data_IF_393739706096
#
_entry.id   IF_393739706096
#
_cell.length_a   1.000
_cell.length_b   1.000
_cell.length_c   1.000
_cell.angle_alpha   90.00
_cell.angle_beta   90.00
_cell.angle_gamma   90.00
#
_symmetry.space_group_name_H-M   'P 1'
#
loop_
_entity.id
_entity.type
_entity.pdbx_description
1 polymer ?
#
# COMPACT_ATOMS: atom_id res chain seq x y z
N UNK A 1 37.57 -2.38 24.88
CA UNK A 1 35.86 -1.69 24.79
C UNK A 1 36.14 -0.72 26.01
N UNK A 2 36.07 0.82 25.48
CA UNK A 2 35.64 1.42 26.39
C UNK A 2 34.31 1.83 26.78
N UNK A 3 33.44 2.23 27.84
CA UNK A 3 32.60 2.98 27.97
C UNK A 3 31.91 3.81 27.49
N UNK A 4 32.14 4.37 26.43
CA UNK A 4 31.97 5.39 25.09
C UNK A 4 31.30 4.82 24.06
N UNK A 5 32.32 3.72 24.02
CA UNK A 5 31.75 2.64 22.65
C UNK A 5 30.76 2.07 22.97
N UNK A 6 30.61 1.11 24.40
CA UNK A 6 29.55 1.02 25.11
C UNK A 6 28.18 1.39 24.52
N UNK A 7 28.47 2.87 25.19
CA UNK A 7 27.34 3.51 25.54
C UNK A 7 26.76 3.89 23.98
N UNK A 8 27.47 4.16 22.56
CA UNK A 8 27.45 4.20 21.37
C UNK A 8 26.66 3.20 20.69
N UNK A 9 27.29 2.04 21.26
CA UNK A 9 26.85 0.61 20.34
C UNK A 9 24.84 0.47 20.79
N UNK A 10 24.85 0.46 22.40
CA UNK A 10 23.50 0.54 22.99
C UNK A 10 22.76 1.45 22.52
N UNK A 11 22.64 2.71 22.28
CA UNK A 11 21.91 4.03 21.54
C UNK A 11 21.77 3.82 20.17
N UNK A 12 22.83 2.97 19.30
CA UNK A 12 22.71 2.55 18.04
C UNK A 12 21.26 1.46 17.92
N UNK A 13 21.91 0.64 19.17
CA UNK A 13 20.87 -0.62 19.25
C UNK A 13 19.30 -0.13 19.66
N UNK A 14 19.37 0.93 20.60
CA UNK A 14 18.30 1.25 20.94
C UNK A 14 17.28 1.98 19.74
N UNK A 15 18.29 2.77 18.49
CA UNK A 15 17.96 3.68 17.33
C UNK A 15 17.69 2.42 16.11
N UNK A 16 17.92 1.53 15.91
CA UNK A 16 17.64 0.33 15.31
C UNK A 16 16.31 0.06 15.40
N UNK A 17 15.97 -0.29 16.93
CA UNK A 17 14.91 -1.29 17.11
C UNK A 17 13.74 0.30 17.11
N UNK A 18 13.34 1.59 17.53
CA UNK A 18 12.62 2.36 16.91
C UNK A 18 12.69 2.57 15.78
N UNK A 19 11.01 1.63 15.36
CA UNK A 19 10.69 2.29 13.99
C UNK A 19 9.67 2.92 14.22
N UNK A 20 9.39 4.51 13.57
CA UNK A 20 9.38 5.27 13.07
C UNK A 20 8.25 4.67 12.07
N UNK A 21 6.49 5.05 12.28
CA UNK A 21 5.42 4.41 11.38
C UNK A 21 5.28 5.97 10.58
N UNK A 22 5.55 6.96 11.01
CA UNK A 22 5.19 8.28 10.26
C UNK A 22 5.27 8.13 8.46
N UNK A 23 6.23 7.75 8.51
CA UNK A 23 7.23 7.48 6.74
C UNK A 23 5.87 6.48 5.96
N UNK A 24 5.48 5.20 6.75
CA UNK A 24 4.58 3.96 6.41
C UNK A 24 3.37 4.67 5.65
N UNK A 25 2.67 5.68 7.24
CA UNK A 25 1.23 5.96 7.13
C UNK A 25 1.14 7.46 5.91
N UNK A 26 2.36 7.95 5.91
CA UNK A 26 2.40 9.07 4.78
C UNK A 26 2.15 8.36 3.31
N UNK A 27 2.95 6.56 2.84
CA UNK A 27 2.37 6.24 2.27
C UNK A 27 1.23 5.58 1.75
N UNK A 28 0.29 4.90 3.01
CA UNK A 28 -0.79 4.95 2.98
C UNK A 28 -1.75 5.86 2.69
N UNK A 29 -1.67 7.14 3.28
CA UNK A 29 -2.99 8.50 2.82
C UNK A 29 -2.67 8.60 1.39
N UNK A 30 -1.09 8.42 0.75
CA UNK A 30 -0.85 9.16 -0.57
C UNK A 30 -1.44 7.97 -1.31
N UNK A 31 -1.44 6.61 -1.40
CA UNK A 31 -1.77 5.78 -2.02
C UNK A 31 -3.42 5.72 -2.21
N UNK A 32 -4.02 5.61 -1.15
CA UNK A 32 -5.39 5.93 -0.75
C UNK A 32 -6.21 6.90 -1.38
N UNK A 33 -5.74 7.90 -0.76
CA UNK A 33 -5.76 9.20 -1.74
C UNK A 33 -5.97 9.23 -3.43
N UNK A 34 -4.55 8.63 -4.04
CA UNK A 34 -4.80 8.46 -5.18
C UNK A 34 -5.50 7.42 -5.98
N UNK A 35 -5.75 6.27 -5.52
CA UNK A 35 -6.82 4.90 -5.52
C UNK A 35 -8.11 5.70 -5.68
N UNK A 36 -8.28 6.25 -4.56
CA UNK A 36 -10.38 6.32 -4.29
C UNK A 36 -9.77 7.69 -5.40
N UNK A 37 -9.30 8.51 -5.83
CA UNK A 37 -9.77 9.74 -6.81
C UNK A 37 -9.50 8.74 -8.17
N UNK A 38 -8.68 8.03 -8.38
CA UNK A 38 -8.32 7.30 -9.38
C UNK A 38 -9.89 6.51 -9.64
N UNK A 39 -11.07 5.85 -8.66
CA UNK A 39 -12.02 5.33 -8.70
C UNK A 39 -13.30 6.22 -8.88
N UNK A 40 -13.07 7.19 -8.22
CA UNK A 40 -14.01 8.36 -8.41
C UNK A 40 -14.17 9.02 -9.54
N UNK A 41 -13.49 9.56 -10.49
CA UNK A 41 -12.73 9.92 -11.83
C UNK A 41 -13.15 9.07 -12.78
N UNK A 42 -12.88 7.42 -12.85
CA UNK A 42 -13.21 6.67 -13.69
C UNK A 42 -15.06 6.09 -13.21
N UNK A 43 -15.31 6.58 -12.32
CA UNK A 43 -17.06 6.02 -12.10
C UNK A 43 -17.86 6.97 -12.50
N UNK A 44 -17.37 8.43 -12.42
CA UNK A 44 -18.20 9.85 -12.94
C UNK A 44 -17.86 10.12 -14.13
N UNK A 45 -16.72 9.65 -14.90
CA UNK A 45 -16.12 10.22 -16.01
C UNK A 45 -15.53 8.43 -17.29
N UNK A 46 -16.48 7.74 -17.29
CA UNK A 46 -16.13 6.49 -17.88
C UNK A 46 -15.78 6.35 -19.10
N UNK A 47 -16.91 7.57 -20.28
CA UNK A 47 -16.19 8.39 -21.40
C UNK A 47 -14.94 8.32 -21.78
N UNK A 48 -14.64 9.00 -20.72
CA UNK A 48 -12.93 9.20 -21.12
C UNK A 48 -11.83 8.46 -20.43
N UNK A 49 -12.73 7.47 -19.43
CA UNK A 49 -11.34 6.13 -19.01
C UNK A 49 -11.42 5.22 -20.18
N UNK A 50 -12.59 5.24 -21.04
CA UNK A 50 -13.06 3.66 -21.53
C UNK A 50 -13.13 4.05 -22.86
N UNK A 51 -12.73 4.97 -23.58
CA UNK A 51 -12.80 5.41 -24.82
C UNK A 51 -12.30 4.44 -25.94
N UNK A 52 -11.11 3.81 -25.41
CA UNK A 52 -10.91 2.18 -26.28
C UNK A 52 -10.48 1.18 -25.29
N UNK A 53 -10.65 -0.04 -26.08
CA UNK A 53 -10.33 -0.98 -24.59
C UNK A 53 -9.15 -1.16 -24.06
N UNK A 54 -8.22 -0.52 -25.11
CA UNK A 54 -6.67 0.04 -23.75
C UNK A 54 -7.17 0.84 -23.21
N UNK A 55 -7.53 1.82 -23.64
CA UNK A 55 -7.42 3.02 -22.44
C UNK A 55 -7.47 3.01 -20.83
N UNK A 56 -8.48 2.37 -20.69
CA UNK A 56 -8.96 1.97 -18.97
C UNK A 56 -7.48 0.97 -18.65
N UNK A 57 -6.72 0.04 -19.40
CA UNK A 57 -5.74 -0.71 -18.74
C UNK A 57 -4.69 0.49 -18.60
N UNK A 58 -4.67 1.51 -19.46
CA UNK A 58 -3.62 2.82 -20.06
C UNK A 58 -3.55 3.18 -18.66
N UNK A 59 -5.44 3.48 -17.85
CA UNK A 59 -5.58 4.28 -16.72
C UNK A 59 -5.22 3.44 -15.96
N UNK A 60 -5.51 2.46 -15.69
CA UNK A 60 -5.17 2.06 -14.49
C UNK A 60 -3.79 1.08 -13.77
N UNK A 61 -2.86 1.11 -15.16
CA UNK A 61 -1.23 0.72 -14.94
C UNK A 61 -0.92 2.15 -14.96
N UNK A 62 -0.43 3.31 -15.76
CA UNK A 62 0.24 4.00 -15.73
C UNK A 62 0.25 4.72 -14.19
N UNK A 63 -1.06 5.50 -13.84
CA UNK A 63 -1.02 6.33 -12.72
C UNK A 63 -0.49 5.67 -11.84
N UNK A 64 -0.34 4.11 -11.36
CA UNK A 64 -0.03 3.69 -10.43
C UNK A 64 1.31 3.07 -10.48
N UNK A 65 1.70 2.98 -11.77
CA UNK A 65 3.29 3.47 -12.01
C UNK A 65 3.94 4.54 -12.01
N UNK A 66 3.54 5.63 -12.43
CA UNK A 66 4.09 7.12 -12.05
C UNK A 66 3.79 7.37 -10.12
N UNK A 67 3.07 6.46 -9.51
CA UNK A 67 2.80 6.70 -7.81
C UNK A 67 4.02 5.99 -7.79
N UNK A 68 4.12 4.65 -8.07
CA UNK A 68 5.86 3.69 -7.50
C UNK A 68 6.55 4.61 -7.59
N UNK A 69 7.06 5.03 -8.84
CA UNK A 69 8.40 5.88 -8.76
C UNK A 69 8.05 7.11 -8.12
N UNK A 70 6.90 7.76 -7.56
CA UNK A 70 7.49 8.83 -6.92
C UNK A 70 7.43 8.22 -5.30
N UNK A 71 7.08 6.97 -4.87
CA UNK A 71 6.55 6.88 -3.52
C UNK A 71 8.23 6.37 -3.04
N UNK A 72 8.60 5.41 -4.01
CA UNK A 72 10.20 4.68 -4.03
C UNK A 72 10.70 5.94 -3.85
N UNK A 73 11.27 7.17 -4.59
CA UNK A 73 11.71 7.98 -4.57
C UNK A 73 12.51 8.89 -3.15
N UNK A 74 10.84 9.09 -2.46
CA UNK A 74 9.95 9.43 -1.24
C UNK A 74 10.84 8.90 -0.13
N UNK A 75 10.73 7.63 -0.07
CA UNK A 75 10.78 6.36 0.70
C UNK A 75 12.60 6.62 0.81
N UNK A 76 13.28 6.39 -0.83
CA UNK A 76 14.90 6.42 -0.33
C UNK A 76 14.90 7.88 0.14
N UNK A 77 14.66 8.99 0.13
CA UNK A 77 15.14 10.00 0.52
C UNK A 77 14.96 9.76 2.02
N UNK A 78 13.48 10.08 2.78
CA UNK A 78 13.56 9.95 3.72
C UNK A 78 14.81 8.45 4.57
N UNK A 79 14.89 7.65 3.91
CA UNK A 79 15.69 6.30 4.57
C UNK A 79 17.20 7.52 4.79
N UNK A 80 17.26 7.76 3.65
CA UNK A 80 18.67 8.64 3.94
C UNK A 80 18.63 9.83 4.80
N UNK A 81 17.85 10.52 5.27
CA UNK A 81 17.80 11.14 5.85
C UNK A 81 17.07 10.75 7.69
N UNK A 82 17.20 9.88 7.87
CA UNK A 82 16.74 8.91 8.70
C UNK A 82 17.76 8.25 9.30
N UNK A 83 18.94 7.70 8.13
CA UNK A 83 20.24 7.48 8.62
C UNK A 83 20.78 6.28 9.32
N UNK A 84 19.45 5.43 9.19
CA UNK A 84 20.05 4.13 9.69
C UNK A 84 18.44 3.47 9.46
N UNK A 85 18.54 2.04 9.05
CA UNK A 85 17.09 0.85 8.29
C UNK A 85 17.34 0.18 9.75
N UNK A 86 15.58 -0.01 10.38
CA UNK A 86 15.43 -0.60 11.54
C UNK A 86 15.03 -2.34 10.55
N UNK A 87 15.09 -3.38 11.43
CA UNK A 87 14.27 -4.60 11.00
C UNK A 87 13.24 -4.72 10.70
N UNK A 88 12.19 -3.87 11.23
CA UNK A 88 10.89 -4.02 10.83
C UNK A 88 11.05 -2.80 9.64
N UNK A 89 11.09 -2.02 9.80
CA UNK A 89 11.59 -1.40 7.84
C UNK A 89 12.10 -1.97 6.73
N UNK A 90 13.08 -2.70 7.08
CA UNK A 90 13.52 -3.84 6.28
C UNK A 90 11.88 -4.92 5.73
N UNK A 91 11.87 -5.12 6.73
CA UNK A 91 10.97 -6.43 6.36
C UNK A 91 9.88 -5.73 5.99
N UNK A 92 9.52 -4.36 6.02
CA UNK A 92 7.93 -3.75 5.13
C UNK A 92 8.59 -3.40 4.16
N UNK A 93 9.81 -2.93 3.70
CA UNK A 93 10.13 -2.63 2.24
C UNK A 93 10.31 -4.29 1.43
N UNK A 94 10.45 -5.40 1.94
CA UNK A 94 10.24 -6.63 1.42
C UNK A 94 9.29 -7.14 1.26
N UNK A 95 7.95 -6.76 2.09
CA UNK A 95 6.57 -6.90 1.90
C UNK A 95 6.33 -6.26 0.41
N UNK A 96 6.20 -4.34 0.35
CA UNK A 96 6.14 -4.14 -0.52
C UNK A 96 6.87 -4.05 -1.85
N UNK A 97 8.07 -4.70 -1.81
CA UNK A 97 8.70 -4.97 -2.57
C UNK A 97 8.01 -6.38 -3.57
N UNK A 98 7.98 -6.83 -2.82
CA UNK A 98 6.96 -8.45 -3.65
C UNK A 98 5.71 -7.77 -3.97
N UNK A 99 4.95 -7.48 -3.15
CA UNK A 99 3.63 -6.69 -3.84
C UNK A 99 4.03 -5.65 -5.60
N UNK A 100 4.64 -5.11 -5.08
CA UNK A 100 4.81 -4.42 -6.63
C UNK A 100 5.40 -5.06 -7.59
N UNK A 101 6.06 -6.38 -7.43
CA UNK A 101 6.75 -7.46 -8.64
C UNK A 101 5.54 -8.20 -8.90
N UNK A 102 5.11 -8.75 -7.85
CA UNK A 102 3.32 -9.24 -8.19
C UNK A 102 2.25 -8.56 -8.82
N UNK A 103 2.17 -7.69 -8.41
CA UNK A 103 1.19 -6.59 -9.28
C UNK A 103 1.58 -6.04 -11.03
N UNK A 104 3.03 -6.01 -11.20
CA UNK A 104 4.02 -6.05 -12.62
C UNK A 104 3.59 -7.45 -13.10
N UNK A 105 3.35 -8.47 -12.49
CA UNK A 105 3.06 -10.54 -12.98
C UNK A 105 1.72 -9.91 -13.50
N UNK A 106 0.96 -10.02 -12.50
CA UNK A 106 -0.34 -9.81 -12.35
C UNK A 106 -1.17 -8.64 -13.85
N UNK A 107 -0.82 -7.71 -14.18
CA UNK A 107 -0.82 -6.39 -15.25
C UNK A 107 -0.01 -7.28 -16.46
N UNK A 108 1.05 -7.95 -16.26
CA UNK A 108 1.48 -8.60 -17.72
C UNK A 108 0.52 -9.61 -18.33
N UNK A 109 0.10 -10.54 -17.06
CA UNK A 109 -0.59 -12.07 -17.58
C UNK A 109 -2.27 -10.90 -17.80
N UNK A 110 -2.56 -10.36 -17.38
CA UNK A 110 -3.95 -9.58 -17.98
C UNK A 110 -4.19 -9.30 -19.20
N UNK A 111 -2.93 -8.24 -19.74
CA UNK A 111 -2.33 -7.96 -20.96
C UNK A 111 -1.90 -8.66 -22.19
N UNK A 112 -1.70 -10.56 -21.57
CA UNK A 112 -1.87 -11.43 -22.46
C UNK A 112 -3.32 -12.01 -22.56
N UNK A 113 -3.79 -12.72 -21.69
CA UNK A 113 -4.97 -13.15 -21.72
C UNK A 113 -5.84 -12.33 -21.90
N UNK A 114 -6.65 -10.54 -21.54
CA UNK A 114 -6.84 -9.98 -22.02
C UNK A 114 -8.32 -9.89 -20.81
N UNK A 115 -7.99 -10.18 -19.79
CA UNK A 115 -8.77 -10.33 -19.03
C UNK A 115 -8.49 -9.36 -17.93
N UNK A 116 -9.74 -8.63 -16.97
CA UNK A 116 -9.32 -7.71 -16.03
C UNK A 116 -9.01 -8.06 -14.19
N UNK A 117 -7.78 -7.98 -14.08
CA UNK A 117 -6.62 -7.72 -13.28
C UNK A 117 -7.38 -7.19 -11.82
N UNK A 118 -8.31 -6.71 -12.01
CA UNK A 118 -8.47 -5.46 -10.42
C UNK A 118 -8.44 -6.02 -9.57
N UNK A 119 -9.49 -7.10 -9.63
CA UNK A 119 -10.08 -8.21 -8.57
C UNK A 119 -8.61 -8.97 -7.87
N UNK A 120 -7.80 -9.54 -8.14
CA UNK A 120 -6.99 -10.14 -8.12
C UNK A 120 -5.60 -9.01 -7.63
N UNK A 121 -5.76 -7.54 -7.78
CA UNK A 121 -4.40 -6.89 -7.19
C UNK A 121 -5.48 -6.43 -6.21
N UNK A 122 -6.92 -6.31 -5.61
CA UNK A 122 -7.13 -5.93 -4.22
C UNK A 122 -7.02 -6.89 -3.70
N UNK A 123 -6.87 -8.14 -4.14
CA UNK A 123 -6.49 -9.86 -3.33
C UNK A 123 -5.36 -9.11 -2.93
N UNK A 124 -4.56 -9.33 -3.43
CA UNK A 124 -2.89 -8.97 -3.25
C UNK A 124 -2.42 -7.87 -2.11
N UNK A 125 -3.35 -6.57 -2.50
CA UNK A 125 -3.51 -5.77 -1.97
C UNK A 125 -3.55 -5.93 -0.36
N UNK A 126 -5.03 -6.80 -0.25
CA UNK A 126 -5.50 -6.70 1.07
C UNK A 126 -4.72 -8.00 1.93
N UNK A 127 -4.02 -9.01 1.16
CA UNK A 127 -2.84 -10.02 1.97
C UNK A 127 -1.67 -8.75 2.10
N UNK A 128 -1.03 -8.09 1.41
CA UNK A 128 0.13 -7.12 1.71
C UNK A 128 -0.67 -6.03 3.06
N UNK A 129 -1.47 -5.51 3.15
CA UNK A 129 -1.87 -4.66 4.15
C UNK A 129 -2.30 -5.81 5.52
N UNK A 130 -2.84 -6.84 5.22
CA UNK A 130 -2.99 -8.15 6.34
C UNK A 130 -1.16 -8.62 7.27
N UNK A 131 -0.55 -8.50 5.91
CA UNK A 131 0.80 -8.55 6.85
C UNK A 131 1.51 -7.66 7.11
N UNK A 132 1.44 -6.71 6.69
CA UNK A 132 2.09 -5.27 6.83
C UNK A 132 1.68 -5.09 8.59
N UNK A 133 0.44 -5.18 8.94
CA UNK A 133 -0.45 -4.57 10.37
C UNK A 133 0.29 -5.71 11.03
N UNK A 134 -0.03 -6.92 11.31
CA UNK A 134 0.25 -7.97 11.82
C UNK A 134 1.96 -7.60 12.82
N UNK A 135 2.94 -6.92 10.98
CA UNK A 135 4.01 -7.16 11.11
C UNK A 135 4.07 -5.75 12.73
N UNK A 136 4.13 -4.70 11.69
CA UNK A 136 3.65 -3.22 12.97
C UNK A 136 3.07 -3.77 14.12
N UNK A 137 2.15 -4.93 14.60
CA UNK A 137 1.58 -5.31 15.68
C UNK A 137 0.09 -3.77 15.66
N UNK A 138 -0.80 -3.33 14.42
CA UNK A 138 -1.62 -2.05 13.92
C UNK A 138 -2.64 -2.72 13.92
N UNK A 139 -3.67 -3.65 14.55
CA UNK A 139 -4.87 -3.82 14.39
C UNK A 139 -5.55 -2.92 13.42
N UNK A 140 -5.42 -2.10 13.69
CA UNK A 140 -6.31 -0.90 12.33
C UNK A 140 -5.99 -1.31 11.07
N UNK A 141 -5.00 -1.48 10.37
CA UNK A 141 -4.39 -1.76 9.43
C UNK A 141 -4.23 -3.44 9.35
N UNK A 142 -4.59 -4.47 9.88
CA UNK A 142 -4.39 -5.72 9.91
C UNK A 142 -6.12 -5.99 9.75
N UNK A 143 -6.96 -5.36 10.12
CA UNK A 143 -8.68 -5.09 9.78
C UNK A 143 -8.95 -5.07 9.14
N UNK A 144 -8.35 -3.68 8.63
CA UNK A 144 -8.66 -3.52 7.29
C UNK A 144 -8.19 -4.37 5.68
N UNK A 145 -6.77 -4.88 5.71
CA UNK A 145 -7.07 -5.73 5.16
C UNK A 145 -7.50 -7.08 5.16
N UNK A 146 -8.19 -7.24 6.10
CA UNK A 146 -8.79 -9.01 6.57
C UNK A 146 -10.50 -8.11 5.85
N UNK A 147 -10.80 -7.35 6.12
CA UNK A 147 -11.97 -6.88 5.24
C UNK A 147 -12.04 -6.80 3.86
N UNK A 148 -11.18 -6.04 3.09
CA UNK A 148 -10.49 -5.88 2.10
C UNK A 148 -10.46 -7.46 1.51
N UNK A 149 -9.69 -8.18 2.08
CA UNK A 149 -10.17 -10.04 1.73
C UNK A 149 -11.62 -10.12 1.25
N UNK A 150 -12.21 -9.96 2.65
CA UNK A 150 -13.38 -10.48 2.79
C UNK A 150 -14.45 -9.63 1.40
N UNK A 151 -14.24 -8.36 1.42
CA UNK A 151 -14.89 -7.87 0.35
C UNK A 151 -14.53 -8.32 -0.76
N UNK A 152 -13.15 -8.52 -1.56
CA UNK A 152 -12.83 -9.34 -2.68
C UNK A 152 -13.70 -10.77 -3.10
N UNK A 153 -13.75 -11.40 -2.18
CA UNK A 153 -14.31 -12.53 -1.89
C UNK A 153 -15.81 -12.76 -2.17
N UNK A 154 -16.47 -11.35 -1.63
CA UNK A 154 -17.95 -11.18 -1.27
C UNK A 154 -18.31 -10.87 -2.82
N UNK A 155 -17.42 -9.74 -3.62
CA UNK A 155 -17.85 -9.60 -4.70
C UNK A 155 -17.78 -10.30 -6.13
N UNK A 156 -16.55 -11.74 -5.67
CA UNK A 156 -16.76 -12.67 -6.80
C UNK A 156 -17.83 -13.34 -6.60
N UNK A 157 -18.68 -13.56 -6.22
CA UNK A 157 -20.07 -14.18 -5.60
C UNK A 157 -21.11 -12.99 -6.12
N UNK A 158 -21.24 -11.94 -6.29
CA UNK A 158 -22.25 -11.07 -6.25
C UNK A 158 -21.31 -10.29 -7.56
N UNK A 159 -21.68 -10.49 -8.99
CA UNK A 159 -20.73 -10.15 -9.76
C UNK A 159 -21.65 -8.43 -10.51
N UNK A 160 -22.53 -8.22 -10.35
CA UNK A 160 -23.60 -7.06 -10.62
C UNK A 160 -22.80 -5.62 -9.59
N UNK A 161 -22.45 -5.92 -8.78
CA UNK A 161 -21.16 -5.20 -7.74
C UNK A 161 -20.59 -3.95 -8.34
N UNK A 162 -20.84 -2.71 -8.40
CA UNK A 162 -19.76 -1.45 -8.96
C UNK A 162 -18.65 -1.61 -8.39
N UNK A 163 -17.26 -2.50 -8.96
CA UNK A 163 -16.43 -2.65 -8.65
C UNK A 163 -15.42 -1.44 -8.34
N UNK A 164 -16.11 -0.34 -8.83
CA UNK A 164 -14.91 1.01 -8.44
C UNK A 164 -15.43 1.35 -6.76
N UNK A 165 -16.86 0.93 -6.61
CA UNK A 165 -17.50 1.58 -5.81
C UNK A 165 -16.99 1.04 -4.53
N UNK A 166 -16.73 -0.23 -4.79
CA UNK A 166 -16.20 -1.38 -3.54
C UNK A 166 -14.47 -1.13 -3.62
N UNK A 167 -14.16 -0.44 -4.34
CA UNK A 167 -12.47 -0.26 -4.44
C UNK A 167 -12.45 1.43 -3.49
N UNK A 168 -13.49 2.26 -4.00
CA UNK A 168 -12.96 3.11 -2.82
C UNK A 168 -13.25 2.96 -1.53
N UNK A 169 -14.60 2.00 -1.31
CA UNK A 169 -14.69 1.87 0.20
C UNK A 169 -13.60 0.43 0.88
N UNK A 170 -13.24 -0.07 0.22
CA UNK A 170 -12.07 -1.42 0.39
C UNK A 170 -10.53 -0.24 0.66
N UNK A 171 -10.82 0.58 -0.41
CA UNK A 171 -9.21 1.22 0.18
C UNK A 171 -9.31 2.67 1.19
N UNK A 172 -10.38 2.78 1.52
CA UNK A 172 -10.96 3.75 2.40
C UNK A 172 -10.21 3.11 4.11
N UNK A 173 -11.01 1.81 4.22
CA UNK A 173 -10.92 1.19 5.33
C UNK A 173 -9.22 0.31 5.53
N UNK A 174 -9.08 0.13 4.23
CA UNK A 174 -7.47 -0.40 4.30
C UNK A 174 -6.10 0.32 4.12
N UNK A 175 -6.10 1.66 3.56
CA UNK A 175 -5.00 2.60 3.45
C UNK A 175 -5.78 3.98 3.88
N UNK A 176 -6.84 4.35 3.63
CA UNK A 176 -7.01 6.00 4.03
C UNK A 176 -6.89 6.05 5.22
N UNK A 177 -8.13 5.58 5.99
CA UNK A 177 -8.13 5.36 7.56
C UNK A 177 -7.09 4.94 8.43
N UNK A 178 -6.42 3.74 8.33
CA UNK A 178 -5.52 3.40 8.96
C UNK A 178 -3.79 4.20 8.96
N UNK A 179 -3.68 4.46 7.60
CA UNK A 179 -2.66 5.27 6.97
C UNK A 179 -2.75 6.94 8.09
N UNK A 180 -3.84 7.51 7.70
CA UNK A 180 -4.36 8.94 9.54
C UNK A 180 -3.72 8.18 10.53
N UNK A 181 -4.44 7.04 10.96
CA UNK A 181 -4.31 6.51 12.30
C UNK A 181 -2.81 6.10 12.68
N UNK A 182 -1.90 6.01 11.36
CA UNK A 182 -0.37 5.69 11.99
C UNK A 182 -0.25 7.05 11.66
N UNK A 183 -0.09 7.92 11.04
CA UNK A 183 0.75 8.85 10.49
C UNK A 183 0.34 10.00 12.00
N UNK A 184 -0.51 9.82 12.20
CA UNK A 184 -1.06 10.50 13.43
C UNK A 184 -0.38 9.80 15.21
N UNK A 185 -0.25 8.25 14.66
CA UNK A 185 0.37 7.38 15.72
C UNK A 185 1.96 8.00 16.68
N UNK A 186 0.89 8.53 17.94
CA UNK A 186 2.05 8.87 18.98
C UNK A 186 2.56 7.49 19.57
N UNK A 187 4.07 6.86 19.64
CA UNK A 187 4.52 5.87 20.09
C UNK A 187 4.66 6.68 21.57
N UNK A 188 3.50 6.55 22.49
CA UNK A 188 3.69 6.70 23.83
C UNK A 188 5.16 6.44 24.34
N UNK A 189 4.97 7.99 25.04
CA UNK A 189 6.65 8.12 25.52
C UNK A 189 7.36 7.29 26.72
#
# INVERSE_FOLDING_TARGET
MNKEEQIKIINETIAKTKFTLKPLGYNFIFWGFLIISMSLFHYFFPEIVQFNVYSAVIYWVLIPLLGMIYTTYYNIKIGNKIGYETILGRVIKIIWGVFGGSWIALVTISLIYNYNPALDILFLLGLTLTMSGLIIKFNKITLGGILLILFVIYTYFVPDLNFLLVNVVGITFGMLLPGFALYFYKENE
#
